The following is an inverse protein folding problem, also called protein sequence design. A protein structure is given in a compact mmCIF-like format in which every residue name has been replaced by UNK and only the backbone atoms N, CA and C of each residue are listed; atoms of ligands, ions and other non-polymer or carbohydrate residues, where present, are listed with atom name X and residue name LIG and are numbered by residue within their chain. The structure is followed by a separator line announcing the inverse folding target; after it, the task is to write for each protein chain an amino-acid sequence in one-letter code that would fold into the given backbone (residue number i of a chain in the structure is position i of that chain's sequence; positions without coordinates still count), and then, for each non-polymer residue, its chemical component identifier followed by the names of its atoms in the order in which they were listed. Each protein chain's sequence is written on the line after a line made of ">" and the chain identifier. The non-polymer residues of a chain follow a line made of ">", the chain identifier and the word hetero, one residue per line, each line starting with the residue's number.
data_IF_671628750949
#
_entry.id   IF_671628750949
#
_cell.length_a   1.000
_cell.length_b   1.000
_cell.length_c   1.000
_cell.angle_alpha   90.00
_cell.angle_beta   90.00
_cell.angle_gamma   90.00
#
_symmetry.space_group_name_H-M   'P 1'
#
loop_
_entity.id
_entity.type
_entity.pdbx_description
1 polymer ?
#
# COMPACT_ATOMS: atom_id res chain seq x y z
N UNK A 1 -12.93 -7.99 13.90
CA UNK A 1 -12.72 -7.90 12.61
C UNK A 1 -13.20 -8.81 11.53
N UNK A 2 -13.31 -8.60 10.40
CA UNK A 2 -14.76 -9.12 9.40
C UNK A 2 -13.77 -10.38 8.64
N UNK A 3 -13.93 -11.47 8.55
CA UNK A 3 -14.00 -12.12 7.75
C UNK A 3 -12.95 -12.04 6.38
N UNK A 4 -12.13 -12.69 5.70
CA UNK A 4 -11.55 -12.29 4.20
C UNK A 4 -12.40 -12.54 3.75
N UNK A 5 -13.27 -13.85 3.47
CA UNK A 5 -14.32 -13.75 3.15
C UNK A 5 -15.01 -13.14 1.84
N UNK A 6 -15.55 -11.75 2.94
CA UNK A 6 -16.16 -10.74 2.18
C UNK A 6 -15.43 -9.90 0.84
N UNK A 7 -14.52 -9.80 1.07
CA UNK A 7 -13.49 -8.87 0.02
C UNK A 7 -13.30 -9.94 -0.65
N UNK A 8 -13.34 -11.52 -0.67
CA UNK A 8 -12.85 -12.26 -2.04
C UNK A 8 -14.30 -12.72 -2.79
N UNK A 9 -15.10 -13.25 -2.29
CA UNK A 9 -16.69 -12.87 -3.01
C UNK A 9 -17.37 -11.63 -4.04
N UNK A 10 -16.68 -10.56 -3.05
CA UNK A 10 -16.74 -9.24 -3.64
C UNK A 10 -15.59 -9.17 -4.90
N UNK A 11 -14.39 -9.70 -5.03
CA UNK A 11 -13.41 -10.15 -6.14
C UNK A 11 -14.18 -10.43 -7.40
N UNK A 12 -15.00 -11.60 -6.92
CA UNK A 12 -15.33 -13.08 -7.73
C UNK A 12 -16.45 -12.59 -8.75
N UNK A 13 -17.25 -11.32 -7.69
CA UNK A 13 -18.50 -10.61 -8.77
C UNK A 13 -17.77 -9.57 -9.72
N UNK A 14 -16.75 -8.24 -8.81
CA UNK A 14 -16.07 -7.88 -9.66
C UNK A 14 -15.41 -8.31 -11.31
N UNK A 15 -14.89 -9.49 -10.97
CA UNK A 15 -13.89 -9.92 -12.33
C UNK A 15 -15.16 -10.41 -13.31
N UNK A 16 -16.21 -10.88 -12.92
CA UNK A 16 -17.36 -10.88 -14.01
C UNK A 16 -18.22 -9.81 -14.11
N UNK A 17 -18.08 -9.17 -13.73
CA UNK A 17 -18.59 -7.04 -13.90
C UNK A 17 -18.00 -6.54 -14.70
N UNK A 18 -16.26 -6.27 -14.16
CA UNK A 18 -15.67 -5.93 -15.15
C UNK A 18 -15.35 -6.14 -16.55
N UNK A 19 -16.37 -6.58 -17.64
CA UNK A 19 -16.46 -6.45 -18.72
C UNK A 19 -16.04 -5.65 -20.01
N UNK A 20 -15.99 -4.50 -19.56
CA UNK A 20 -15.86 -3.46 -20.80
C UNK A 20 -15.06 -2.47 -19.99
N UNK A 21 -14.26 -1.30 -20.47
CA UNK A 21 -13.44 -0.28 -20.44
C UNK A 21 -14.19 0.62 -19.52
N UNK A 22 -15.31 0.77 -19.93
CA UNK A 22 -16.50 2.00 -19.03
C UNK A 22 -16.62 1.69 -17.75
N UNK A 23 -16.55 0.25 -17.52
CA UNK A 23 -16.93 -0.50 -16.08
C UNK A 23 -15.61 0.12 -15.04
N UNK A 24 -14.56 -0.87 -15.46
CA UNK A 24 -13.30 -0.27 -14.93
C UNK A 24 -12.93 1.28 -14.76
N UNK A 25 -13.30 2.12 -15.80
CA UNK A 25 -12.96 3.38 -15.43
C UNK A 25 -14.21 3.69 -14.26
N UNK A 26 -15.26 3.32 -13.99
CA UNK A 26 -16.15 3.49 -13.31
C UNK A 26 -16.00 3.22 -11.84
N UNK A 27 -15.12 1.59 -11.83
CA UNK A 27 -14.34 1.63 -10.58
C UNK A 27 -12.93 2.35 -10.23
N UNK A 28 -12.29 2.71 -11.32
CA UNK A 28 -11.21 3.50 -10.98
C UNK A 28 -11.71 5.01 -10.57
N UNK A 29 -12.52 5.38 -11.12
CA UNK A 29 -13.28 6.89 -10.58
C UNK A 29 -13.81 6.55 -9.45
N UNK A 30 -14.37 5.78 -8.94
CA UNK A 30 -15.12 5.40 -7.65
C UNK A 30 -13.90 4.93 -6.01
N UNK A 31 -12.84 4.55 -7.05
CA UNK A 31 -11.70 4.53 -6.13
C UNK A 31 -10.89 5.43 -6.00
N UNK A 32 -10.38 6.87 -6.88
CA UNK A 32 -9.96 8.17 -7.15
C UNK A 32 -11.05 8.82 -6.29
N UNK A 33 -12.35 8.72 -5.89
CA UNK A 33 -12.99 9.76 -5.07
C UNK A 33 -12.95 9.20 -3.85
N UNK A 34 -12.70 8.18 -3.18
CA UNK A 34 -12.67 7.45 -2.22
C UNK A 34 -11.16 7.96 -1.60
N UNK A 35 -10.24 7.52 -2.68
CA UNK A 35 -8.57 8.14 -2.34
C UNK A 35 -8.76 9.99 -2.23
N UNK A 36 -9.74 10.57 -2.90
CA UNK A 36 -10.20 12.18 -2.19
C UNK A 36 -10.59 12.71 -0.75
N UNK A 37 -11.89 11.30 -0.92
CA UNK A 37 -12.69 11.86 0.38
C UNK A 37 -11.68 10.86 2.01
N UNK A 38 -10.74 9.97 1.76
CA UNK A 38 -9.72 9.93 2.96
C UNK A 38 -8.28 10.87 2.68
N UNK A 39 -7.74 11.10 1.63
CA UNK A 39 -7.13 11.97 1.37
C UNK A 39 -6.90 13.42 1.97
N UNK A 40 -8.13 14.29 0.98
CA UNK A 40 -8.10 15.19 1.57
C UNK A 40 -8.41 16.07 2.89
N UNK A 41 -9.53 15.45 3.35
CA UNK A 41 -9.67 15.54 4.64
C UNK A 41 -8.35 15.79 5.58
N UNK A 42 -8.04 14.40 5.59
CA UNK A 42 -6.25 14.24 6.08
C UNK A 42 -5.24 14.99 5.82
N UNK A 43 -4.88 15.36 4.85
CA UNK A 43 -4.28 16.59 4.25
C UNK A 43 -4.82 17.99 4.63
N UNK A 44 -5.90 18.46 5.21
CA UNK A 44 -5.95 19.78 5.55
C UNK A 44 -5.93 19.56 7.45
N UNK A 45 -6.19 18.35 8.31
CA UNK A 45 -6.20 18.56 9.57
C UNK A 45 -4.29 18.78 9.60
N UNK A 46 -3.59 18.17 8.72
CA UNK A 46 -2.49 18.25 8.88
C UNK A 46 -1.72 19.18 8.31
N UNK A 47 -2.36 20.00 7.74
CA UNK A 47 -1.69 21.37 7.50
C UNK A 47 -1.85 22.30 8.37
N UNK A 48 -3.45 22.45 9.26
CA UNK A 48 -3.61 23.11 10.12
C UNK A 48 -2.59 22.72 11.17
N UNK A 49 -2.31 21.50 11.51
CA UNK A 49 -1.78 21.46 12.41
C UNK A 49 -0.39 21.85 12.77
N UNK A 50 0.16 21.74 11.26
CA UNK A 50 1.57 22.53 11.10
C UNK A 50 1.65 24.21 10.63
N UNK A 51 1.05 24.50 10.37
CA UNK A 51 0.58 25.99 10.47
C UNK A 51 -0.05 26.30 11.49
N UNK A 52 -0.25 25.91 12.83
CA UNK A 52 -0.44 26.18 14.17
C UNK A 52 0.34 25.63 15.38
N UNK A 53 2.06 25.36 14.84
CA UNK A 53 2.94 25.09 15.43
C UNK A 53 2.60 23.66 16.15
N UNK A 54 1.40 23.09 16.16
CA UNK A 54 0.80 22.39 17.34
C UNK A 54 1.38 20.83 17.04
N UNK A 55 1.29 20.54 15.63
CA UNK A 55 1.95 19.07 14.97
C UNK A 55 3.29 18.56 15.51
N UNK A 56 3.01 17.82 16.31
CA UNK A 56 4.18 17.14 16.72
C UNK A 56 4.56 15.80 16.06
N UNK A 57 5.94 16.09 15.00
CA UNK A 57 6.30 14.73 14.28
C UNK A 57 6.85 13.73 14.27
N UNK A 58 6.95 13.17 16.16
CA UNK A 58 7.09 12.26 17.01
C UNK A 58 5.69 11.11 17.00
N UNK A 59 4.66 11.95 17.28
CA UNK A 59 3.77 11.18 17.65
C UNK A 59 2.91 10.43 16.39
N UNK A 60 1.86 9.57 16.50
CA UNK A 60 1.16 9.25 15.13
C UNK A 60 0.37 10.77 14.69
N UNK A 61 0.60 11.03 13.82
CA UNK A 61 -0.13 12.07 12.37
C UNK A 61 -1.27 12.06 12.73
N UNK A 62 -2.17 12.64 13.40
CA UNK A 62 -3.68 12.91 13.20
C UNK A 62 -4.52 12.17 11.62
N UNK A 63 -6.05 11.75 11.92
CA UNK A 63 -5.91 11.37 10.77
C UNK A 63 -8.06 11.45 11.17
N UNK A 64 -8.60 11.37 10.02
CA UNK A 64 -9.88 11.54 9.80
C UNK A 64 -10.88 10.58 10.12
N UNK A 65 -10.73 9.48 8.90
CA UNK A 65 -11.05 8.42 8.73
C UNK A 65 -10.45 7.04 9.27
N UNK A 66 -9.29 7.33 8.75
CA UNK A 66 -8.82 5.83 9.07
C UNK A 66 -8.25 5.95 11.02
N UNK A 67 -7.96 4.93 11.89
CA UNK A 67 -7.49 5.33 12.81
C UNK A 67 -5.92 5.39 13.30
N UNK A 68 -5.14 5.30 11.69
CA UNK A 68 -3.92 5.58 11.70
C UNK A 68 -3.24 6.09 10.16
N UNK A 69 -2.37 6.80 10.54
CA UNK A 69 -2.14 7.56 9.20
C UNK A 69 -0.91 6.59 8.14
N UNK A 70 -1.01 5.67 8.68
CA UNK A 70 -0.01 3.98 7.84
C UNK A 70 -1.06 3.59 7.11
N UNK A 71 -2.71 3.79 7.98
CA UNK A 71 -3.74 3.39 7.26
C UNK A 71 -4.11 3.87 5.59
N UNK A 72 -4.07 5.08 5.69
CA UNK A 72 -3.84 6.36 4.83
C UNK A 72 -3.11 6.16 3.91
N UNK A 73 -2.14 5.64 3.63
CA UNK A 73 -0.45 5.79 3.27
C UNK A 73 -0.81 4.52 2.26
N UNK A 74 -1.22 3.11 2.86
CA UNK A 74 -1.64 2.00 2.81
C UNK A 74 -2.77 2.08 1.41
N UNK A 75 -4.05 2.82 1.51
CA UNK A 75 -4.87 2.94 0.82
C UNK A 75 -4.36 3.65 -0.55
N UNK A 76 -3.67 4.65 -0.36
CA UNK A 76 -3.65 5.75 -1.26
C UNK A 76 -2.42 5.48 -2.19
N UNK A 77 -1.47 4.44 -1.94
CA UNK A 77 -0.23 4.00 -2.36
C UNK A 77 -0.82 3.33 -3.62
N UNK A 78 -1.48 1.69 -3.81
CA UNK A 78 -1.80 1.41 -4.77
C UNK A 78 -2.69 2.32 -5.41
N UNK A 79 -2.87 3.24 -5.54
CA UNK A 79 -4.25 4.32 -6.18
C UNK A 79 -3.45 5.56 -6.89
N UNK A 80 -2.30 5.92 -6.49
CA UNK A 80 -1.49 6.52 -6.30
C UNK A 80 -0.57 6.02 -8.06
N UNK A 81 -0.01 4.55 -7.95
CA UNK A 81 0.32 3.64 -8.54
C UNK A 81 0.34 3.55 -9.93
N UNK A 82 -1.41 3.27 -9.67
CA UNK A 82 -2.27 3.21 -10.93
C UNK A 82 -2.38 4.56 -11.69
N UNK A 83 -2.85 5.69 -10.48
CA UNK A 83 -2.85 6.64 -11.43
C UNK A 83 -1.80 7.65 -12.14
N UNK A 84 -0.20 7.49 -11.54
CA UNK A 84 0.31 7.53 -12.05
C UNK A 84 1.28 6.83 -13.55
N UNK A 85 1.08 5.78 -13.50
CA UNK A 85 0.80 4.48 -14.81
C UNK A 85 -0.25 5.35 -15.77
N UNK A 86 -1.48 5.60 -15.37
CA UNK A 86 -2.00 6.63 -16.74
C UNK A 86 -1.33 7.86 -16.60
N UNK A 87 -1.44 8.38 -16.45
CA UNK A 87 -0.71 9.73 -16.60
C UNK A 87 0.37 9.66 -17.18
N UNK A 88 1.09 8.40 -17.38
CA UNK A 88 2.32 8.78 -17.94
C UNK A 88 2.45 7.64 -19.14
N UNK A 89 1.52 6.48 -19.56
CA UNK A 89 1.16 5.60 -20.67
C UNK A 89 0.15 6.25 -21.61
N UNK A 90 -0.84 6.68 -20.85
CA UNK A 90 -2.63 6.96 -21.59
C UNK A 90 -2.17 7.98 -22.59
N UNK A 91 -2.75 7.94 -23.68
CA UNK A 91 -2.74 8.90 -25.03
C UNK A 91 -3.76 9.67 -24.39
N UNK A 92 -5.27 9.20 -24.12
CA UNK A 92 -6.37 9.95 -23.91
C UNK A 92 -6.33 11.52 -22.86
N UNK A 93 -6.54 12.35 -23.43
CA UNK A 93 -6.56 13.37 -22.64
C UNK A 93 -7.21 13.82 -21.23
N UNK A 94 -8.22 13.10 -21.71
CA UNK A 94 -8.93 13.39 -20.18
C UNK A 94 -8.67 12.31 -19.06
N UNK A 95 -8.59 11.12 -19.34
CA UNK A 95 -8.32 10.34 -18.46
C UNK A 95 -6.91 10.86 -17.58
N UNK A 96 -5.91 11.40 -18.78
CA UNK A 96 -4.25 11.97 -18.17
C UNK A 96 -4.45 12.87 -17.06
N UNK A 97 -5.77 14.09 -17.74
CA UNK A 97 -6.41 15.26 -16.98
C UNK A 97 -6.65 14.71 -15.62
N UNK A 98 -7.69 14.01 -15.33
CA UNK A 98 -8.37 13.47 -14.08
C UNK A 98 -7.05 12.54 -13.70
N UNK A 99 -6.79 11.73 -13.89
CA UNK A 99 -5.17 10.87 -12.88
C UNK A 99 -5.00 11.73 -12.36
N UNK A 100 -4.01 13.20 -13.28
CA UNK A 100 -2.89 14.28 -12.99
C UNK A 100 -4.00 14.93 -11.56
N UNK A 101 -5.16 15.41 -11.77
CA UNK A 101 -5.72 15.74 -10.88
C UNK A 101 -6.07 15.35 -9.39
N UNK A 102 -6.28 14.04 -9.90
CA UNK A 102 -6.43 12.70 -8.69
C UNK A 102 -4.93 13.00 -7.86
N UNK A 103 -3.78 12.71 -8.39
CA UNK A 103 -2.11 13.14 -7.90
C UNK A 103 -1.90 14.01 -7.34
N UNK A 104 -2.66 15.04 -7.56
CA UNK A 104 -2.76 17.07 -7.24
C UNK A 104 -2.95 16.62 -5.45
N UNK A 105 -4.08 15.86 -5.29
CA UNK A 105 -4.95 15.59 -3.68
C UNK A 105 -3.66 14.73 -2.72
N UNK A 106 -3.98 13.15 -4.09
CA UNK A 106 -3.38 11.99 -3.46
C UNK A 106 -2.15 12.13 -3.04
N UNK A 107 -1.19 12.70 -3.69
CA UNK A 107 0.82 12.66 -3.65
C UNK A 107 0.90 13.46 -2.53
N UNK A 108 0.25 14.52 -2.03
CA UNK A 108 0.32 15.79 -0.80
C UNK A 108 -0.18 15.00 0.52
N UNK A 109 -1.55 14.49 0.10
CA UNK A 109 -2.23 13.90 1.48
C UNK A 109 -1.05 11.88 1.52
N UNK A 110 -0.45 11.73 0.93
CA UNK A 110 0.11 10.49 1.38
C UNK A 110 1.54 10.92 2.06
N UNK A 111 2.24 11.87 1.63
CA UNK A 111 3.37 12.79 1.83
C UNK A 111 3.38 12.94 3.32
N UNK A 112 2.28 13.80 3.61
CA UNK A 112 1.59 14.39 5.10
C UNK A 112 0.98 13.04 5.70
N UNK A 113 0.99 11.81 5.43
CA UNK A 113 1.04 10.68 6.25
C UNK A 113 2.06 10.50 6.99
N UNK A 114 3.19 10.98 6.56
CA UNK A 114 4.51 10.31 7.62
C UNK A 114 4.93 9.27 7.54
N UNK A 115 4.01 8.45 7.09
CA UNK A 115 4.46 6.73 6.63
C UNK A 115 5.70 6.55 6.20
N UNK A 116 6.61 5.81 6.90
CA UNK A 116 7.97 5.39 6.67
C UNK A 116 7.92 4.54 5.48
N UNK A 117 6.92 3.54 6.08
CA UNK A 117 6.69 2.20 5.20
C UNK A 117 6.10 3.11 3.32
N UNK A 118 5.42 4.12 3.66
CA UNK A 118 4.89 4.69 2.46
C UNK A 118 5.80 5.64 1.78
N UNK A 119 6.76 6.39 2.34
CA UNK A 119 7.81 6.39 1.40
C UNK A 119 8.71 5.61 0.70
N UNK A 120 9.17 4.42 1.25
CA UNK A 120 9.82 3.16 0.78
C UNK A 120 8.92 3.08 -0.24
N UNK A 121 7.28 2.64 0.47
CA UNK A 121 6.53 2.12 -1.37
C UNK A 121 6.54 3.32 -2.81
N UNK A 122 6.41 4.48 -1.88
CA UNK A 122 6.75 5.53 -3.64
C UNK A 122 7.66 5.61 -4.03
N UNK A 123 9.02 5.73 -3.00
CA UNK A 123 9.95 5.07 -3.73
C UNK A 123 10.38 3.84 -4.94
N UNK A 124 9.86 3.22 -4.44
CA UNK A 124 10.01 1.89 -5.23
C UNK A 124 9.18 2.06 -6.65
N UNK A 125 7.58 2.93 -5.88
CA UNK A 125 6.68 3.07 -7.41
C UNK A 125 7.55 4.01 -8.33
N UNK A 126 8.31 4.89 -7.91
CA UNK A 126 8.40 6.09 -8.55
C UNK A 126 9.73 5.57 -9.47
N UNK A 127 10.94 4.67 -8.70
CA UNK A 127 11.82 3.60 -9.62
C UNK A 127 11.19 2.85 -10.69
N UNK A 128 10.26 2.01 -10.46
CA UNK A 128 9.15 1.32 -10.81
C UNK A 128 8.81 2.09 -12.43
N UNK A 129 7.75 3.12 -12.25
CA UNK A 129 7.12 3.96 -13.49
C UNK A 129 8.82 4.67 -14.20
N UNK A 130 9.79 5.12 -13.64
CA UNK A 130 10.93 5.56 -13.85
C UNK A 130 11.80 4.62 -15.45
N UNK A 131 11.91 3.45 -14.93
CA UNK A 131 12.35 2.48 -15.12
C UNK A 131 11.15 1.97 -16.73
N UNK A 132 10.22 2.08 -16.18
CA UNK A 132 8.87 1.73 -17.66
C UNK A 132 9.40 2.90 -18.62
N UNK A 133 9.49 3.83 -19.03
CA UNK A 133 9.91 5.12 -19.52
C UNK A 133 11.05 4.95 -19.93
N UNK A 134 10.73 5.85 -21.64
CA UNK A 134 12.28 5.77 -22.73
C UNK A 134 13.03 6.77 -22.01
N UNK A 135 12.64 8.08 -20.80
CA UNK A 135 13.49 8.83 -20.23
C UNK A 135 13.87 8.30 -18.88
N UNK A 136 14.45 7.08 -18.66
CA UNK A 136 14.22 6.75 -17.38
C UNK A 136 15.42 7.36 -16.24
N UNK A 137 16.80 7.77 -16.99
CA UNK A 137 17.72 8.00 -16.58
C UNK A 137 17.00 9.51 -15.85
N UNK A 138 16.34 10.71 -16.60
CA UNK A 138 16.00 11.91 -16.11
C UNK A 138 14.74 11.98 -15.52
N UNK A 139 14.42 10.40 -15.25
CA UNK A 139 13.12 10.18 -14.22
C UNK A 139 13.49 10.07 -12.87
N UNK A 140 14.62 9.38 -13.29
CA UNK A 140 15.55 8.58 -11.53
C UNK A 140 16.02 10.06 -11.43
N UNK A 141 16.58 10.58 -12.02
CA UNK A 141 17.14 11.70 -11.24
C UNK A 141 16.19 13.33 -11.00
N UNK A 142 15.34 13.27 -11.42
CA UNK A 142 14.10 14.13 -10.85
C UNK A 142 13.50 13.13 -9.61
N UNK A 143 13.22 12.22 -9.30
CA UNK A 143 13.03 11.45 -8.06
C UNK A 143 13.74 11.38 -7.37
N UNK A 144 14.86 11.04 -7.58
CA UNK A 144 16.12 11.47 -6.67
C UNK A 144 16.62 13.08 -6.28
N UNK A 145 16.23 14.04 -7.10
CA UNK A 145 16.14 15.22 -6.47
C UNK A 145 15.29 16.20 -5.86
N UNK A 146 14.14 15.18 -5.99
CA UNK A 146 12.34 15.95 -5.46
C UNK A 146 12.58 15.07 -3.97
N UNK A 147 13.42 13.42 -3.71
CA UNK A 147 13.47 13.33 -2.43
C UNK A 147 14.48 14.10 -1.59
N UNK A 148 15.72 14.13 -2.55
CA UNK A 148 16.64 15.02 -1.47
C UNK A 148 16.04 16.26 -1.11
N UNK A 149 14.99 17.17 -1.74
CA UNK A 149 14.24 18.34 -1.51
C UNK A 149 13.31 17.95 -0.16
N UNK A 150 12.98 17.27 -0.05
CA UNK A 150 11.94 16.64 0.82
C UNK A 150 12.42 15.95 1.80
N UNK A 151 13.74 15.59 1.86
CA UNK A 151 14.55 15.31 3.29
C UNK A 151 14.85 16.27 3.72
N UNK A 152 14.95 17.58 3.40
CA UNK A 152 15.61 18.98 3.99
C UNK A 152 14.42 19.42 4.45
N UNK A 153 13.15 19.02 4.72
CA UNK A 153 11.49 19.79 5.03
C UNK A 153 11.99 19.33 6.50
N UNK A 154 11.73 20.01 7.23
CA UNK A 154 12.19 19.38 8.97
C UNK A 154 11.23 18.31 9.49
N UNK A 155 9.70 18.30 9.30
CA UNK A 155 9.26 17.54 9.64
C UNK A 155 9.11 16.01 8.91
N UNK A 156 9.97 16.29 7.76
CA UNK A 156 10.35 14.83 7.31
C UNK A 156 11.74 14.04 7.47
N UNK A 157 12.79 15.15 7.83
CA UNK A 157 14.28 14.74 8.19
C UNK A 157 13.88 14.38 9.54
N UNK A 158 12.99 14.80 10.49
CA UNK A 158 12.93 14.37 12.06
C UNK A 158 11.80 12.93 11.64
N UNK A 159 11.18 12.82 10.84
CA UNK A 159 10.29 11.24 11.01
C UNK A 159 11.39 10.37 10.22
N UNK A 160 12.68 10.89 9.02
CA UNK A 160 13.25 9.56 8.97
C UNK A 160 14.50 9.61 9.97
N UNK A 161 15.12 10.28 10.30
CA UNK A 161 16.29 10.22 11.33
C UNK A 161 15.75 9.61 12.73
N UNK A 162 14.25 9.71 13.27
CA UNK A 162 14.20 9.08 14.28
C UNK A 162 13.93 7.63 14.37
N UNK A 163 14.47 7.24 13.02
CA UNK A 163 14.18 5.56 12.84
C UNK A 163 15.27 4.87 12.63
N UNK A 164 16.54 5.33 13.30
CA UNK A 164 18.03 5.25 13.50
C UNK A 164 17.99 5.37 15.24
N UNK A 165 17.11 5.92 15.49
CA UNK A 165 17.29 6.35 17.20
C UNK A 165 16.35 5.50 17.74
N UNK A 166 17.38 4.97 18.91
CA UNK A 166 16.83 4.43 20.28
C UNK A 166 15.83 5.22 20.61
N UNK A 167 14.87 5.45 20.65
CA UNK A 167 13.74 6.25 21.38
C UNK A 167 12.50 5.35 21.49
N UNK A 168 11.73 5.31 22.64
CA UNK A 168 10.69 4.73 23.38
C UNK A 168 9.69 4.66 21.54
N UNK A 169 9.16 3.59 21.37
CA UNK A 169 7.28 3.60 20.31
C UNK A 169 7.98 2.20 19.07
N UNK A 170 7.34 2.87 18.22
CA UNK A 170 7.46 1.76 16.94
C UNK A 170 8.10 2.07 15.77
N UNK A 171 9.46 2.35 16.11
CA UNK A 171 10.64 2.57 15.29
C UNK A 171 11.46 0.65 14.79
N UNK A 172 12.05 0.80 14.07
CA UNK A 172 12.78 -0.58 13.42
C UNK A 172 13.55 -0.94 14.48
N UNK A 173 14.81 -0.17 15.59
CA UNK A 173 15.37 -0.50 16.08
C UNK A 173 15.40 0.01 17.72
N UNK A 174 13.99 0.28 17.95
CA UNK A 174 13.67 1.03 19.67
C UNK A 174 13.05 -0.24 20.19
N UNK A 175 13.30 0.31 21.63
CA UNK A 175 12.50 -0.97 22.83
C UNK A 175 11.89 -1.53 22.25
N UNK A 176 10.46 -1.18 21.33
CA UNK A 176 9.46 -1.26 21.38
C UNK A 176 9.38 -1.73 19.99
N UNK A 177 10.57 -2.03 19.58
CA UNK A 177 10.85 -2.22 17.94
C UNK A 177 10.36 -3.07 17.30
N UNK A 178 10.24 -3.07 15.64
CA UNK A 178 9.51 -4.32 14.78
C UNK A 178 10.06 -5.49 14.89
N UNK A 179 11.58 -5.10 15.25
CA UNK A 179 12.12 -6.45 15.01
C UNK A 179 12.27 -7.20 16.58
N UNK A 180 12.29 -6.31 17.58
CA UNK A 180 11.96 -7.63 18.49
C UNK A 180 10.35 -7.77 18.55
N UNK A 181 9.24 -6.76 17.90
CA UNK A 181 7.94 -7.76 17.94
C UNK A 181 8.53 -8.80 17.34
N UNK A 182 9.00 -8.77 15.93
CA UNK A 182 8.95 -9.57 15.31
C UNK A 182 9.75 -11.03 15.68
N UNK A 183 10.96 -10.69 16.33
CA UNK A 183 11.12 -12.32 16.83
C UNK A 183 10.25 -13.20 18.04
N UNK A 184 9.46 -12.20 18.84
CA UNK A 184 8.53 -12.41 19.49
C UNK A 184 7.31 -13.23 18.96
N UNK A 185 6.93 -12.56 17.49
CA UNK A 185 5.88 -13.18 16.78
C UNK A 185 6.72 -14.44 16.15
N UNK A 186 7.59 -14.57 15.83
CA UNK A 186 8.35 -15.83 15.49
C UNK A 186 8.61 -16.95 16.70
N UNK A 187 8.86 -16.42 17.99
CA UNK A 187 8.35 -17.42 18.96
C UNK A 187 7.23 -17.99 19.44
N UNK A 188 6.27 -16.91 19.16
CA UNK A 188 4.78 -17.37 19.24
C UNK A 188 4.49 -18.37 18.02
N UNK A 189 5.03 -18.38 16.62
CA UNK A 189 4.30 -18.97 15.81
C UNK A 189 5.14 -20.14 15.89
N UNK A 190 6.23 -20.75 16.48
CA UNK A 190 7.08 -22.05 16.63
C UNK A 190 6.18 -22.42 17.21
N UNK A 191 5.09 -22.48 18.38
CA UNK A 191 4.04 -23.19 18.65
C UNK A 191 2.64 -23.67 18.13
N UNK A 192 2.22 -22.34 16.94
CA UNK A 192 1.65 -22.70 15.90
C UNK A 192 1.89 -22.65 14.65
N UNK A 193 3.02 -23.27 14.16
CA UNK A 193 3.60 -23.31 13.10
C UNK A 193 2.31 -23.65 11.52
N UNK A 194 1.31 -24.63 11.88
CA UNK A 194 1.02 -24.81 10.89
C UNK A 194 -0.51 -24.47 10.62
N UNK A 195 -1.47 -23.37 11.67
CA UNK A 195 -2.23 -23.08 11.87
C UNK A 195 -2.22 -21.84 12.55
N UNK A 196 -0.96 -21.00 12.66
CA UNK A 196 -0.82 -19.74 13.26
C UNK A 196 -1.73 -19.55 14.77
N UNK A 197 -1.81 -18.75 15.17
CA UNK A 197 -2.74 -18.01 16.03
C UNK A 197 -4.31 -17.74 15.44
N UNK A 198 -4.78 -17.84 14.26
CA UNK A 198 -5.98 -18.04 13.95
C UNK A 198 -6.49 -16.18 13.20
N UNK A 199 -7.79 -16.21 12.97
CA UNK A 199 -8.08 -14.86 12.80
C UNK A 199 -8.24 -14.35 14.14
N UNK A 200 -7.73 -12.96 14.07
CA UNK A 200 -7.76 -11.84 15.04
C UNK A 200 -6.87 -12.14 16.39
N UNK A 201 -6.21 -13.62 16.32
CA UNK A 201 -5.54 -14.05 17.58
C UNK A 201 -3.92 -14.02 17.74
N UNK A 202 -3.88 -12.55 16.94
CA UNK A 202 -2.44 -12.16 17.62
C UNK A 202 -2.19 -11.44 18.86
N UNK A 203 -3.15 -10.64 19.19
CA UNK A 203 -3.54 -10.21 20.66
C UNK A 203 -3.19 -11.10 22.03
N UNK A 204 -4.61 -11.97 21.44
CA UNK A 204 -4.24 -13.18 22.82
C UNK A 204 -3.47 -14.22 23.35
N UNK A 205 -2.47 -14.22 22.11
CA UNK A 205 -1.28 -15.02 22.02
C UNK A 205 0.05 -14.60 22.28
N UNK A 206 0.48 -13.47 21.78
CA UNK A 206 1.96 -12.28 21.87
C UNK A 206 2.16 -12.31 23.03
N UNK A 207 1.29 -12.15 24.06
CA UNK A 207 1.33 -11.49 25.83
C UNK A 207 2.91 -12.49 26.15
N UNK A 208 2.66 -13.64 26.18
CA UNK A 208 3.64 -14.55 27.18
C UNK A 208 5.24 -14.55 26.56
N UNK A 209 5.16 -13.84 24.99
CA UNK A 209 6.66 -13.75 24.79
C UNK A 209 6.87 -12.12 24.03
N UNK A 210 6.13 -11.34 24.48
CA UNK A 210 6.47 -9.50 24.56
C UNK A 210 6.43 -9.26 25.87
N UNK A 211 5.76 -9.36 26.91
CA UNK A 211 4.98 -8.83 28.08
C UNK A 211 6.23 -8.53 29.12
N UNK A 212 7.18 -8.80 28.94
CA UNK A 212 8.23 -9.13 30.40
C UNK A 212 8.60 -7.66 30.69
N UNK A 213 8.54 -6.90 29.63
CA UNK A 213 9.66 -5.29 29.74
C UNK A 213 8.94 -4.33 29.01
N UNK A 214 7.49 -4.57 27.63
CA UNK A 214 6.97 -3.87 27.14
C UNK A 214 5.24 -3.66 27.73
N UNK A 215 5.20 -2.28 27.64
CA UNK A 215 3.59 -1.99 28.17
C UNK A 215 2.38 -1.88 26.95
N UNK A 216 3.41 -1.46 25.99
CA UNK A 216 2.99 -1.55 24.25
C UNK A 216 1.88 -2.71 24.35
N UNK A 217 0.47 -2.79 24.01
CA UNK A 217 -0.43 -3.85 23.21
C UNK A 217 -0.36 -3.85 21.99
N UNK A 218 0.06 -4.60 20.85
CA UNK A 218 -0.22 -4.93 19.75
C UNK A 218 -1.37 -6.06 19.14
N UNK A 219 -2.02 -5.42 18.05
CA UNK A 219 -3.12 -6.45 17.50
C UNK A 219 -2.44 -6.70 16.16
N UNK A 220 -1.12 -6.77 15.82
CA UNK A 220 -0.63 -7.57 14.52
C UNK A 220 0.75 -7.30 14.86
N UNK A 221 1.59 -8.19 13.82
CA UNK A 221 3.08 -8.11 14.01
C UNK A 221 3.70 -6.99 12.89
N UNK A 222 2.74 -6.11 12.71
CA UNK A 222 3.29 -4.86 11.17
C UNK A 222 4.10 -5.31 10.36
N UNK A 223 4.02 -6.69 9.62
CA UNK A 223 5.26 -6.99 8.94
C UNK A 223 3.57 -8.19 8.03
N UNK A 224 3.47 -8.21 6.46
CA UNK A 224 2.57 -8.44 5.98
C UNK A 224 2.59 -10.78 5.93
N UNK A 225 4.04 -10.82 6.05
CA UNK A 225 4.26 -12.53 6.06
C UNK A 225 3.89 -12.63 7.12
N UNK A 226 3.98 -12.40 8.34
CA UNK A 226 4.03 -12.67 9.78
C UNK A 226 2.45 -12.55 10.08
N UNK A 227 2.09 -11.49 9.21
CA UNK A 227 0.36 -11.40 9.65
C UNK A 227 -0.46 -12.39 9.55
N UNK A 228 0.24 -12.65 8.02
CA UNK A 228 -0.59 -14.11 7.01
C UNK A 228 -0.20 -15.20 7.91
N UNK A 229 1.05 -15.56 8.50
CA UNK A 229 0.94 -16.63 8.75
C UNK A 229 0.25 -16.71 10.26
N UNK A 230 0.39 -15.82 11.18
CA UNK A 230 -0.29 -15.78 12.23
C UNK A 230 -1.68 -15.89 12.18
N UNK A 231 -2.17 -15.49 10.96
CA UNK A 231 -3.95 -15.27 10.90
C UNK A 231 -4.69 -16.30 10.27
N UNK A 232 -3.51 -16.99 9.49
CA UNK A 232 -4.00 -18.26 8.33
C UNK A 232 -3.48 -19.46 8.55
N UNK A 233 -1.82 -18.96 8.94
CA UNK A 233 -0.85 -20.60 9.25
C UNK A 233 -0.05 -20.40 7.37
N UNK A 234 0.47 -21.30 8.17
CA UNK A 234 1.71 -21.42 6.27
C UNK A 234 0.74 -21.62 5.17
N UNK A 235 -0.54 -22.40 5.35
CA UNK A 235 -1.62 -22.25 4.02
C UNK A 235 -1.63 -21.51 3.73
N UNK A 236 -2.10 -19.92 4.31
CA UNK A 236 -2.70 -18.79 3.71
C UNK A 236 -1.52 -18.06 3.05
N UNK A 237 0.09 -18.33 3.96
CA UNK A 237 0.99 -17.69 3.50
C UNK A 237 1.45 -18.03 1.71
N UNK A 238 1.18 -19.75 2.10
CA UNK A 238 1.44 -19.75 0.53
C UNK A 238 0.29 -19.33 -0.66
N UNK A 239 -0.57 -19.29 -0.26
CA UNK A 239 -1.59 -18.74 -1.08
C UNK A 239 -1.53 -17.51 -1.52
N UNK A 240 -1.50 -16.65 -0.19
CA UNK A 240 -1.03 -15.21 -0.52
C UNK A 240 0.25 -15.08 -1.61
N UNK A 241 1.57 -15.80 -1.19
CA UNK A 241 2.54 -15.43 -2.39
C UNK A 241 2.55 -16.00 -3.79
N UNK A 242 1.20 -16.99 -3.94
CA UNK A 242 0.81 -17.79 -5.30
C UNK A 242 -0.01 -16.53 -5.70
N UNK A 243 -0.49 -15.85 -5.16
CA UNK A 243 -1.86 -14.83 -5.48
C UNK A 243 -0.97 -13.99 -6.23
N UNK A 244 0.40 -13.33 -5.30
CA UNK A 244 1.02 -12.14 -5.53
C UNK A 244 1.96 -12.73 -6.96
N UNK A 245 2.52 -13.55 -6.76
CA UNK A 245 3.29 -14.39 -8.13
C UNK A 245 2.46 -14.19 -9.19
N UNK A 246 1.12 -14.44 -9.21
CA UNK A 246 0.33 -14.72 -10.25
C UNK A 246 0.37 -13.12 -10.80
N UNK A 247 0.01 -12.15 -9.64
CA UNK A 247 -0.26 -11.00 -10.13
C UNK A 247 0.43 -10.18 -10.45
N UNK A 248 2.05 -10.34 -10.37
CA UNK A 248 3.18 -9.75 -10.80
C UNK A 248 3.16 -10.68 -12.27
N UNK A 249 3.29 -11.55 -12.77
CA UNK A 249 3.21 -12.27 -13.59
C UNK A 249 2.28 -11.78 -15.01
N UNK A 250 1.03 -11.70 -14.42
CA UNK A 250 -0.13 -11.33 -15.52
C UNK A 250 0.01 -10.04 -15.29
N UNK A 251 0.56 -9.01 -14.75
CA UNK A 251 0.66 -7.49 -14.67
C UNK A 251 2.07 -7.19 -15.64
N UNK A 252 2.79 -8.26 -15.46
CA UNK A 252 4.48 -8.00 -16.10
C UNK A 252 3.64 -8.20 -17.64
N UNK A 253 2.98 -9.33 -17.86
CA UNK A 253 2.67 -9.96 -19.14
C UNK A 253 2.17 -8.49 -20.34
N UNK A 254 0.85 -8.12 -18.98
CA UNK A 254 -0.18 -6.95 -19.34
C UNK A 254 1.06 -5.99 -19.62
N UNK A 255 1.55 -5.34 -19.29
CA UNK A 255 2.49 -4.31 -19.23
C UNK A 255 3.27 -4.72 -20.91
N UNK A 256 3.39 -5.82 -20.69
CA UNK A 256 4.87 -5.65 -21.98
C UNK A 256 3.98 -6.10 -23.44
N UNK A 257 2.62 -6.42 -23.26
CA UNK A 257 2.12 -7.48 -24.36
C UNK A 257 0.55 -6.32 -25.28
N UNK A 258 0.26 -5.57 -23.77
CA UNK A 258 -1.08 -4.89 -24.08
C UNK A 258 -1.06 -3.67 -24.62
N UNK A 259 -1.83 -3.16 -25.11
CA UNK A 259 -1.84 -1.83 -25.77
C UNK A 259 -2.79 -0.43 -25.08
N UNK A 260 -2.34 0.53 -25.27
CA UNK A 260 -2.97 1.70 -24.75
C UNK A 260 -3.42 1.90 -23.41
N UNK A 261 -4.61 1.97 -23.14
CA UNK A 261 -5.10 1.92 -21.70
C UNK A 261 -4.95 0.73 -21.11
N UNK A 262 -5.21 -0.37 -21.63
CA UNK A 262 -4.92 -1.86 -20.98
C UNK A 262 -3.42 -1.84 -20.71
N UNK A 263 -2.72 -1.65 -21.33
CA UNK A 263 -0.98 -1.44 -21.16
C UNK A 263 -0.46 -0.77 -19.82
N UNK A 264 -1.19 0.78 -19.46
CA UNK A 264 -1.00 1.55 -18.36
C UNK A 264 -1.64 0.70 -17.42
N UNK A 265 -2.44 0.24 -17.14
CA UNK A 265 -3.58 -0.08 -16.25
C UNK A 265 -2.82 -1.91 -15.42
N UNK A 266 -2.01 -2.41 -16.46
CA UNK A 266 -1.31 -3.32 -16.32
C UNK A 266 -0.05 -3.22 -15.66
N UNK A 267 0.44 -2.27 -16.04
CA UNK A 267 1.51 -1.65 -15.35
C UNK A 267 1.51 -0.38 -13.73
N UNK A 268 0.45 0.03 -13.87
CA UNK A 268 -0.46 0.31 -12.55
C UNK A 268 -0.55 -0.43 -11.54
N UNK A 269 -1.63 -1.84 -12.12
CA UNK A 269 -1.57 -3.04 -10.91
C UNK A 269 -0.01 -3.65 -10.47
N UNK A 270 0.65 -3.58 -11.47
CA UNK A 270 2.29 -4.07 -11.40
C UNK A 270 2.68 -2.89 -9.97
N UNK A 271 2.38 -1.82 -10.10
CA UNK A 271 3.50 -1.05 -9.28
C UNK A 271 2.43 -0.77 -7.82
N UNK A 272 1.04 -1.01 -8.41
CA UNK A 272 0.41 -1.24 -6.77
C UNK A 272 0.58 -2.94 -5.99
N UNK A 273 0.93 -3.19 -6.47
CA UNK A 273 1.28 -4.75 -6.10
C UNK A 273 2.77 -4.86 -5.24
N UNK A 274 3.81 -3.98 -5.83
CA UNK A 274 5.18 -3.41 -5.19
C UNK A 274 4.93 -2.23 -4.03
N UNK A 275 3.89 -1.69 -4.13
CA UNK A 275 3.72 -0.92 -3.35
C UNK A 275 3.09 -1.38 -1.95
N UNK A 276 1.81 -2.23 -2.24
CA UNK A 276 1.61 -3.17 -0.88
C UNK A 276 2.21 -4.25 -0.43
N UNK A 277 3.40 -4.74 -1.28
CA UNK A 277 4.75 -5.64 -0.65
C UNK A 277 5.68 -5.06 -0.14
N UNK A 278 6.24 -3.81 -0.56
CA UNK A 278 7.06 -2.98 0.59
C UNK A 278 6.67 -2.43 1.44
N UNK A 279 5.00 -2.01 1.37
CA UNK A 279 5.05 -0.88 2.42
C UNK A 279 4.56 -2.35 3.67
N UNK A 280 4.08 -3.26 3.05
CA UNK A 280 3.73 -4.59 3.55
C UNK A 280 4.82 -5.04 4.42
N UNK A 281 6.12 -4.68 4.31
CA UNK A 281 7.09 -5.87 4.53
C UNK A 281 7.74 -4.87 6.47
N UNK A 282 6.23 -3.89 6.60
CA UNK A 282 6.69 -2.78 7.67
C UNK A 282 5.20 -2.47 8.39
N UNK A 283 4.40 -3.29 7.81
CA UNK A 283 2.80 -2.41 7.94
C UNK A 283 1.46 -4.30 7.60
N UNK A 284 0.53 -3.76 8.00
CA UNK A 284 -0.05 -4.97 7.52
C UNK A 284 -1.55 -4.52 6.22
N UNK A 285 -0.96 -4.39 5.04
CA UNK A 285 -1.88 -4.17 3.85
C UNK A 285 -3.15 -4.37 3.61
N UNK A 286 -3.31 -5.64 4.20
CA UNK A 286 -4.53 -7.03 3.68
C UNK A 286 -5.78 -7.05 4.86
N UNK A 287 -5.53 -7.56 6.17
CA UNK A 287 -6.17 -7.77 6.85
C UNK A 287 -7.57 -6.47 7.79
N UNK A 288 -7.37 -5.50 7.05
CA UNK A 288 -8.28 -4.61 7.19
C UNK A 288 -9.29 -4.83 6.11
N UNK A 289 -10.46 -4.55 6.38
CA UNK A 289 -11.82 -5.08 5.06
C UNK A 289 -11.40 -3.93 3.69
N UNK A 290 -11.43 -2.49 4.26
CA UNK A 290 -11.17 -1.71 2.91
C UNK A 290 -9.61 -1.91 2.05
N UNK A 291 -8.98 -2.60 3.05
CA UNK A 291 -7.42 -2.24 2.18
C UNK A 291 -7.13 -3.94 1.32
N UNK A 292 -8.37 -4.75 2.21
CA UNK A 292 -8.82 -6.45 1.45
C UNK A 292 -9.51 -6.11 -0.08
N UNK A 293 -10.33 -5.07 -0.01
CA UNK A 293 -10.87 -4.54 -1.28
C UNK A 293 -10.18 -4.23 -2.07
N UNK A 294 -9.66 -3.30 -1.67
CA UNK A 294 -8.83 -2.82 -2.77
C UNK A 294 -7.43 -3.46 -3.24
N UNK A 295 -6.92 -4.40 -2.98
CA UNK A 295 -6.42 -5.44 -3.00
C UNK A 295 -6.78 -6.61 -4.30
N UNK A 296 -8.18 -6.48 -3.85
CA UNK A 296 -8.76 -7.53 -4.34
C UNK A 296 -9.38 -6.83 -5.98
N UNK A 297 -9.80 -5.36 -5.47
CA UNK A 297 -9.97 -5.01 -6.93
C UNK A 297 -9.16 -4.68 -7.71
N UNK A 298 -7.97 -4.58 -7.46
CA UNK A 298 -6.42 -4.78 -8.38
C UNK A 298 -6.10 -5.91 -9.01
N UNK A 299 -6.78 -7.14 -8.42
CA UNK A 299 -6.50 -9.00 -8.65
C UNK A 299 -7.69 -8.89 -10.06
N UNK A 300 -8.78 -8.40 -9.36
CA UNK A 300 -9.73 -8.39 -10.40
C UNK A 300 -9.37 -7.18 -11.58
N UNK A 301 -8.60 -6.44 -11.62
CA UNK A 301 -8.30 -5.47 -13.01
C UNK A 301 -7.04 -5.95 -13.81
N UNK A 302 -6.05 -6.95 -13.17
CA UNK A 302 -5.26 -7.77 -13.22
C UNK A 302 -6.15 -8.57 -14.50
N UNK A 303 -6.72 -9.50 -13.79
CA UNK A 303 -7.49 -10.38 -14.53
C UNK A 303 -8.55 -10.03 -15.97
N UNK A 304 -8.86 -8.38 -15.65
CA UNK A 304 -9.62 -7.89 -16.44
C UNK A 304 -8.82 -7.51 -17.71
N UNK A 305 -7.43 -6.74 -17.31
CA UNK A 305 -6.82 -6.61 -18.63
C UNK A 305 -6.11 -7.83 -19.53
N UNK A 306 -5.88 -8.88 -18.56
CA UNK A 306 -5.71 -10.04 -18.99
C UNK A 306 -6.97 -10.45 -20.33
N UNK A 307 -8.34 -10.91 -19.86
CA UNK A 307 -9.37 -11.01 -20.55
C UNK A 307 -9.56 -9.98 -21.97
N UNK A 308 -9.30 -8.49 -22.15
CA UNK A 308 -9.89 -7.81 -22.64
C UNK A 308 -8.58 -7.19 -23.44
N UNK A 309 -7.26 -6.70 -22.88
CA UNK A 309 -5.93 -6.32 -23.61
C UNK A 309 -5.46 -7.03 -24.60
N UNK A 310 -5.97 -8.52 -24.24
CA UNK A 310 -4.83 -9.39 -25.16
C UNK A 310 -5.62 -10.16 -26.70
N UNK A 311 -6.97 -9.72 -26.54
CA UNK A 311 -7.39 -10.00 -27.93
C UNK A 311 -7.10 -9.13 -28.85
N UNK A 312 -6.61 -9.10 -29.57
CA UNK A 312 -6.00 -8.83 -31.42
C UNK A 312 -7.45 -8.50 -31.64
N UNK A 313 -7.72 -7.57 -31.97
CA UNK A 313 -8.28 -7.18 -33.10
C UNK A 313 -7.76 -7.94 -34.10
N UNK A 314 -8.48 -9.13 -34.46
CA UNK A 314 -8.83 -9.62 -35.50
C UNK A 314 -9.45 -9.29 -36.83
#
# INVERSE_FOLDING_TARGET
>A
MSSPIEPIAYAAVLVHVLSTPRRVFAVLAGLAVAGVVVGLPNLVVVLEGLRAHSYDVTQTPPVVIYMTANAVALFLGPLIAIAASLVLHVQDRTVRLVSAAFLLVAGPAMLLTFSRGGFLAMAAVAVGLALSHRRRLWLLAGTAAVAAVLVLIPPIYTRVSVEFQNVGGTTLFGRAGRLALWSATLQMLSRFPVFGAGLSGFADRIGPYWNADHPERFIDPHNIVLNFWVETGVLGVIAMAWLLFIGFRWSWHGWRAGQDLWRAISLGALLALVAVVVHGLVDVPYFKNDLSLEFWIVIAMIECARRWGYKRTA
#
